data_IF_570478964034
#
_entry.id   IF_570478964034
#
_cell.length_a   1.000
_cell.length_b   1.000
_cell.length_c   1.000
_cell.angle_alpha   90.00
_cell.angle_beta   90.00
_cell.angle_gamma   90.00
#
_symmetry.space_group_name_H-M   'P 1'
#
loop_
_entity.id
_entity.type
_entity.pdbx_description
1 polymer ?
#
# COMPACT_ATOMS: atom_id res chain seq x y z
N UNK A 1 -13.16 8.17 9.22
CA UNK A 1 -12.66 9.04 9.34
C UNK A 1 -13.01 10.33 7.45
N UNK A 2 -12.89 11.52 8.46
CA UNK A 2 -13.10 12.68 7.26
C UNK A 2 -12.31 13.49 7.24
N UNK A 3 -12.44 14.34 5.75
CA UNK A 3 -11.09 15.24 5.51
C UNK A 3 -10.92 15.82 6.60
N UNK A 4 -11.09 17.11 7.23
CA UNK A 4 -11.00 17.39 8.70
C UNK A 4 -10.19 16.64 9.43
N UNK A 5 -10.50 15.36 9.78
CA UNK A 5 -9.42 14.36 9.95
C UNK A 5 -8.13 13.96 9.78
N UNK A 6 -7.91 13.76 8.50
CA UNK A 6 -7.24 13.57 7.84
C UNK A 6 -6.25 14.45 7.20
N UNK A 7 -6.48 15.89 7.16
CA UNK A 7 -5.89 17.17 7.01
C UNK A 7 -5.19 17.57 8.57
N UNK A 8 -5.69 17.48 9.22
CA UNK A 8 -5.78 17.72 10.75
C UNK A 8 -4.63 16.79 11.41
N UNK A 9 -4.12 15.78 11.19
CA UNK A 9 -3.75 14.82 11.52
C UNK A 9 -2.07 14.53 10.46
N UNK A 10 -2.26 15.03 9.71
CA UNK A 10 -0.71 15.13 8.27
C UNK A 10 -1.27 13.21 7.88
N UNK A 11 -2.58 12.82 7.66
CA UNK A 11 -2.59 11.74 7.52
C UNK A 11 -2.72 11.53 6.15
N UNK A 12 -1.59 10.64 4.97
CA UNK A 12 -1.67 10.82 3.44
C UNK A 12 -1.16 9.16 3.44
N UNK A 13 -0.49 8.23 3.84
CA UNK A 13 -0.12 6.89 4.04
C UNK A 13 -0.87 6.27 4.48
N UNK A 14 -1.25 4.82 3.52
CA UNK A 14 -1.73 3.59 3.70
C UNK A 14 -1.85 3.42 5.34
N UNK A 15 -0.70 3.13 5.69
CA UNK A 15 -0.65 2.63 7.39
C UNK A 15 -1.01 3.45 7.97
N UNK A 16 -1.05 4.71 7.80
CA UNK A 16 -1.44 6.43 8.68
C UNK A 16 -3.23 6.02 9.05
N UNK A 17 -3.99 6.07 8.00
CA UNK A 17 -5.08 5.99 7.85
C UNK A 17 -5.68 4.78 8.49
N UNK A 18 -5.16 3.70 8.28
CA UNK A 18 -5.28 2.21 8.96
C UNK A 18 -5.43 2.14 10.45
N UNK A 19 -4.09 2.82 10.73
CA UNK A 19 -4.31 2.63 12.26
C UNK A 19 -5.64 3.56 12.92
N UNK A 20 -5.98 4.55 12.29
CA UNK A 20 -7.10 5.84 12.97
C UNK A 20 -8.44 5.08 12.58
N UNK A 21 -7.96 3.78 11.99
CA UNK A 21 -9.77 3.21 11.91
C UNK A 21 -10.04 2.47 12.97
N UNK A 22 -10.99 2.00 13.69
CA UNK A 22 -11.41 1.21 14.41
C UNK A 22 -11.70 -0.26 14.02
N UNK A 23 -11.10 -0.92 14.73
CA UNK A 23 -11.05 -2.64 14.54
C UNK A 23 -10.49 -3.19 13.40
N UNK A 24 -9.09 -1.87 13.04
CA UNK A 24 -8.78 -2.41 11.58
C UNK A 24 -7.54 -2.43 12.18
N UNK A 25 -6.68 -3.19 11.79
CA UNK A 25 -4.93 -3.33 11.84
C UNK A 25 -4.20 -3.60 10.50
N UNK A 26 -3.20 -3.63 10.39
CA UNK A 26 -2.09 -3.84 9.11
C UNK A 26 -1.14 -4.57 9.46
N UNK A 27 -0.84 -5.67 8.39
CA UNK A 27 0.00 -6.55 8.62
C UNK A 27 1.13 -6.38 6.73
N UNK A 28 2.19 -6.51 7.32
CA UNK A 28 3.18 -6.76 6.48
C UNK A 28 4.31 -6.21 6.70
N UNK A 29 5.12 -5.92 5.52
CA UNK A 29 6.87 -5.74 6.06
C UNK A 29 7.50 -4.49 5.31
N UNK A 30 6.09 -3.26 5.17
CA UNK A 30 6.48 -2.50 4.72
C UNK A 30 5.11 -1.68 3.42
N UNK A 31 5.70 -0.77 3.04
CA UNK A 31 4.70 0.36 2.06
C UNK A 31 4.83 -1.12 0.74
N UNK A 32 3.39 -1.03 0.28
CA UNK A 32 3.68 -1.66 -1.15
C UNK A 32 2.83 -3.17 -0.94
N UNK A 33 3.33 -3.33 0.78
CA UNK A 33 3.54 -5.53 0.84
C UNK A 33 2.18 -5.27 2.30
N UNK A 34 1.67 -4.56 2.35
CA UNK A 34 0.39 -4.06 3.56
C UNK A 34 -1.29 -5.19 3.21
N UNK A 35 -1.44 -5.76 4.29
CA UNK A 35 -2.72 -6.37 3.85
C UNK A 35 -3.86 -6.09 5.18
N UNK A 36 -4.70 -5.92 4.47
CA UNK A 36 -5.52 -5.33 5.67
C UNK A 36 -6.82 -6.47 6.97
N UNK A 37 -6.62 -6.35 8.20
CA UNK A 37 -7.36 -7.12 8.97
C UNK A 37 -8.46 -6.16 9.73
N UNK A 38 -9.39 -6.86 9.34
CA UNK A 38 -11.05 -6.48 10.48
C UNK A 38 -11.30 -7.36 11.59
N UNK A 39 -11.15 -6.93 12.59
CA UNK A 39 -11.34 -7.65 13.76
C UNK A 39 -10.70 -9.05 14.05
N UNK A 40 -9.22 -8.49 13.91
CA UNK A 40 -8.14 -9.97 13.22
C UNK A 40 -8.30 -11.09 12.38
N UNK A 41 -9.50 -10.81 11.51
CA UNK A 41 -9.97 -11.91 10.05
C UNK A 41 -9.12 -10.72 9.05
N UNK A 42 -7.89 -12.21 8.47
CA UNK A 42 -7.50 -12.27 7.69
C UNK A 42 -7.33 -13.30 7.02
N UNK A 43 -7.25 -13.49 5.62
CA UNK A 43 -6.88 -14.80 4.80
C UNK A 43 -5.48 -15.62 4.59
N UNK A 44 -4.62 -14.92 4.50
CA UNK A 44 -3.53 -14.28 4.00
C UNK A 44 -2.24 -13.46 4.38
N UNK A 45 -1.15 -14.25 5.10
CA UNK A 45 0.06 -13.30 4.80
C UNK A 45 0.47 -12.88 3.38
N UNK A 46 0.64 -11.61 3.36
CA UNK A 46 0.71 -11.24 1.33
C UNK A 46 2.30 -12.40 1.39
N UNK A 47 2.26 -13.11 0.50
CA UNK A 47 3.21 -13.93 0.04
C UNK A 47 4.49 -13.53 -1.44
N UNK A 48 4.47 -12.17 -0.97
CA UNK A 48 5.15 -12.00 -2.31
C UNK A 48 6.66 -12.74 -2.78
N UNK A 49 6.59 -13.62 -1.88
CA UNK A 49 8.24 -14.45 -2.21
C UNK A 49 8.06 -15.85 -2.71
N UNK A 50 6.48 -15.96 -3.48
CA UNK A 50 6.29 -17.03 -4.20
C UNK A 50 6.01 -17.29 -5.00
N UNK A 51 7.30 -17.11 -6.39
CA UNK A 51 7.55 -16.87 -7.52
C UNK A 51 6.54 -17.84 -8.43
N UNK A 52 5.35 -16.94 -9.04
CA UNK A 52 4.42 -17.47 -10.00
C UNK A 52 3.31 -18.47 -9.46
N UNK A 53 2.96 -17.96 -7.69
CA UNK A 53 1.86 -18.67 -7.42
C UNK A 53 1.03 -16.75 -6.93
N UNK A 54 0.03 -16.55 -7.88
CA UNK A 54 -1.36 -15.22 -6.92
C UNK A 54 -1.33 -15.78 -5.47
N UNK A 55 -1.03 -14.75 -4.80
CA UNK A 55 -1.66 -14.91 -3.57
C UNK A 55 -3.41 -15.20 -3.36
N UNK A 56 -3.68 -15.87 -2.24
CA UNK A 56 -5.26 -15.86 -2.30
C UNK A 56 -5.76 -14.22 -2.41
N UNK A 57 -6.88 -14.12 -2.60
CA UNK A 57 -8.14 -12.37 -2.63
C UNK A 57 -7.45 -12.72 -1.18
N UNK A 58 -7.81 -11.41 -0.68
CA UNK A 58 -8.08 -10.60 0.59
C UNK A 58 -9.37 -10.64 1.20
N UNK A 59 -9.54 -11.06 2.44
CA UNK A 59 -10.65 -11.15 2.97
C UNK A 59 -11.11 -9.63 3.64
N UNK A 60 -10.52 -8.43 3.17
CA UNK A 60 -10.68 -7.53 3.45
C UNK A 60 -11.06 -6.70 1.70
N UNK A 61 -12.30 -6.50 1.55
CA UNK A 61 -12.33 -5.06 0.21
C UNK A 61 -12.06 -3.97 0.08
N UNK A 62 -11.25 -3.74 -0.58
CA UNK A 62 -10.93 -2.48 -1.11
C UNK A 62 -11.31 -1.47 -2.06
N UNK A 63 -11.62 -0.09 -1.79
CA UNK A 63 -12.47 0.34 -2.49
C UNK A 63 -11.64 2.34 -2.85
N UNK A 64 -11.74 2.14 -4.12
CA UNK A 64 -11.25 3.86 -4.34
C UNK A 64 -13.12 4.20 -4.73
N UNK A 65 -13.45 5.10 -4.21
CA UNK A 65 -14.60 5.57 -4.64
C UNK A 65 -16.01 4.03 -5.16
N UNK A 66 -16.37 4.25 -6.44
CA UNK A 66 -17.09 2.88 -6.70
C UNK A 66 -16.26 1.36 -6.77
N UNK A 67 -15.55 1.75 -7.18
CA UNK A 67 -14.55 1.13 -7.83
C UNK A 67 -13.52 -0.05 -6.92
N UNK A 68 -13.77 -1.36 -6.82
CA UNK A 68 -13.01 -2.23 -6.13
C UNK A 68 -11.53 -1.98 -6.95
N UNK A 69 -10.46 -1.95 -5.86
CA UNK A 69 -9.05 -2.15 -5.98
C UNK A 69 -8.78 -3.40 -5.86
N UNK A 70 -8.82 -4.43 -6.23
CA UNK A 70 -9.29 -5.82 -5.70
C UNK A 70 -7.59 -6.68 -6.27
N UNK A 71 -6.63 -6.78 -5.57
CA UNK A 71 -5.61 -7.45 -5.95
C UNK A 71 -5.33 -8.83 -5.49
N UNK A 72 -4.90 -9.97 -6.11
CA UNK A 72 -3.85 -11.14 -5.68
C UNK A 72 -3.06 -11.10 -4.67
N UNK A 73 -3.14 -10.91 -3.33
CA UNK A 73 -2.29 -11.29 -2.61
C UNK A 73 -1.81 -10.34 -1.43
N UNK A 74 -2.71 -8.94 -1.79
CA UNK A 74 -2.67 -8.07 -1.27
C UNK A 74 -3.36 -7.04 -1.31
N UNK A 75 -3.59 -5.92 -0.48
CA UNK A 75 -4.59 -4.95 -0.88
C UNK A 75 -3.56 -3.86 -1.66
N UNK A 76 -4.25 -2.73 -2.41
CA UNK A 76 -3.37 -2.04 -2.90
C UNK A 76 -3.01 -1.04 -1.87
N UNK A 77 -1.83 -0.33 -1.93
CA UNK A 77 -1.47 0.87 -1.57
C UNK A 77 -1.80 1.95 -2.01
N UNK A 78 -3.19 2.94 -1.37
CA UNK A 78 -3.98 4.23 -2.31
C UNK A 78 -3.57 5.51 -1.12
N UNK A 79 -2.84 6.29 -1.35
CA UNK A 79 -2.22 7.53 -1.40
C UNK A 79 -3.83 8.23 -1.30
N UNK A 80 -3.57 8.64 0.18
CA UNK A 80 -4.91 9.85 0.52
C UNK A 80 -5.10 11.14 0.35
N UNK A 81 -4.56 11.30 -0.78
CA UNK A 81 -5.02 12.84 -1.32
C UNK A 81 -6.41 13.11 -1.77
N UNK A 82 -7.10 14.26 -1.46
CA UNK A 82 -7.95 15.15 -1.75
C UNK A 82 -9.12 14.17 -0.86
N UNK A 83 -9.34 13.64 -0.13
CA UNK A 83 -10.32 12.57 0.09
C UNK A 83 -11.37 13.33 0.68
N UNK A 84 -12.56 13.25 0.66
CA UNK A 84 -13.46 13.31 1.65
C UNK A 84 -13.84 12.71 2.40
N UNK A 85 -13.61 11.12 2.58
CA UNK A 85 -13.76 10.69 3.85
C UNK A 85 -13.52 9.07 3.28
N UNK A 86 -12.79 8.60 4.60
CA UNK A 86 -12.28 6.98 4.62
C UNK A 86 -13.16 6.41 5.79
N UNK A 87 -13.82 4.90 4.83
CA UNK A 87 -15.00 4.60 5.83
C UNK A 87 -14.79 3.12 5.60
N UNK A 88 -14.99 2.05 7.06
CA UNK A 88 -14.94 0.81 7.54
C UNK A 88 -16.76 0.30 7.56
N UNK A 89 -16.55 -0.91 7.00
CA UNK A 89 -17.38 -2.08 6.60
C UNK A 89 -17.53 -2.61 7.84
N UNK A 90 -17.62 -2.97 8.67
CA UNK A 90 -16.87 -4.05 9.61
C UNK A 90 -18.14 -5.84 9.33
N UNK A 91 -17.13 -6.87 8.82
CA UNK A 91 -18.24 -8.03 8.89
C UNK A 91 -18.52 -8.30 7.47
N UNK A 92 -19.42 -9.09 6.86
CA UNK A 92 -19.73 -9.69 5.74
C UNK A 92 -20.27 -8.80 5.19
N UNK A 93 -19.98 -8.46 3.81
CA UNK A 93 -20.52 -7.30 2.82
C UNK A 93 -20.73 -8.25 1.58
N UNK A 94 -20.41 -9.19 1.28
CA UNK A 94 -20.60 -9.72 0.14
C UNK A 94 -21.43 -9.78 -0.93
N UNK A 95 -22.67 -9.50 -0.58
CA UNK A 95 -24.23 -9.54 -0.82
C UNK A 95 -23.75 -7.67 -1.83
N UNK A 96 -23.37 -6.68 -1.43
CA UNK A 96 -23.14 -5.58 -1.99
C UNK A 96 -21.50 -5.05 -2.49
N UNK A 97 -20.90 -5.70 -2.11
CA UNK A 97 -19.22 -5.77 -2.52
C UNK A 97 -18.90 -7.00 -3.33
N UNK A 98 -19.47 -7.60 -3.77
CA UNK A 98 -19.11 -8.87 -3.87
C UNK A 98 -17.94 -10.03 -3.26
N UNK A 99 -16.78 -10.44 -4.18
CA UNK A 99 -15.71 -10.69 -3.66
C UNK A 99 -14.42 -10.13 -3.07
N UNK A 100 -13.89 -10.86 -1.86
CA UNK A 100 -12.34 -10.47 -1.05
C UNK A 100 -13.24 -9.19 0.49
N UNK A 101 -14.83 -9.67 0.48
CA UNK A 101 -15.31 -8.91 1.51
C UNK A 101 -15.66 -9.50 2.59
N UNK A 102 -15.29 -10.99 2.76
CA UNK A 102 -16.14 -11.40 4.04
C UNK A 102 -15.27 -10.97 5.34
N UNK A 103 -14.74 -10.10 5.94
CA UNK A 103 -14.23 -9.63 6.88
C UNK A 103 -15.08 -8.19 7.27
N UNK A 104 -15.09 -7.64 5.83
CA UNK A 104 -15.30 -6.17 5.65
C UNK A 104 -15.17 -5.49 4.56
N UNK A 105 -14.97 -4.11 4.31
CA UNK A 105 -14.76 -3.24 3.06
C UNK A 105 -13.96 -2.03 4.17
N UNK A 106 -13.33 -1.20 3.24
CA UNK A 106 -12.65 -0.08 3.48
C UNK A 106 -12.83 0.57 2.15
N UNK A 107 -13.57 1.31 2.34
CA UNK A 107 -13.55 2.61 1.54
C UNK A 107 -12.94 3.85 1.73
N UNK A 108 -12.51 4.32 0.28
CA UNK A 108 -11.74 5.79 0.41
C UNK A 108 -12.97 6.51 -0.66
N UNK A 109 -13.26 7.66 -0.49
CA UNK A 109 -13.96 8.43 -1.32
C UNK A 109 -13.53 9.74 -1.29
N UNK A 110 -13.09 10.06 -2.61
CA UNK A 110 -12.50 11.36 -3.07
C UNK A 110 -13.66 12.38 -3.08
N UNK A 111 -13.24 13.92 -2.97
CA UNK A 111 -13.57 15.16 -3.37
C UNK A 111 -13.66 14.77 -4.37
N UNK A 112 -15.31 15.56 -4.94
CA UNK A 112 -15.48 15.45 -6.31
C UNK A 112 -15.77 16.85 -7.04
N UNK A 113 -15.78 17.13 -8.23
CA UNK A 113 -15.87 18.68 -9.35
C UNK A 113 -17.41 19.15 -8.44
N UNK A 114 -16.99 20.10 -7.71
CA UNK A 114 -18.24 21.04 -7.66
C UNK A 114 -18.11 21.80 -8.87
N UNK A 115 -19.49 21.71 -9.42
CA UNK A 115 -20.05 22.54 -10.65
C UNK A 115 -20.39 24.26 -10.01
N UNK A 116 -20.11 24.94 -11.38
CA UNK A 116 -20.20 26.46 -10.50
C UNK A 116 -18.82 26.95 -9.75
N UNK A 117 -18.34 26.08 -9.38
CA UNK A 117 -17.34 26.77 -8.36
C UNK A 117 -15.63 26.55 -8.38
N UNK A 118 -14.96 27.93 -8.61
CA UNK A 118 -13.45 27.43 -8.55
C UNK A 118 -12.84 27.46 -7.19
N UNK A 119 -11.94 26.85 -7.19
CA UNK A 119 -11.73 26.65 -6.17
C UNK A 119 -10.45 26.02 -5.72
N UNK A 120 -9.01 26.17 -5.32
CA UNK A 120 -7.98 25.96 -5.43
C UNK A 120 -6.98 26.00 -3.75
N UNK A 121 -6.55 24.89 -3.76
CA UNK A 121 -5.51 24.59 -2.25
C UNK A 121 -4.19 24.03 -3.02
N UNK A 122 -2.90 24.42 -2.30
CA UNK A 122 -0.97 23.72 -2.49
C UNK A 122 -1.09 23.88 -0.78
N UNK A 123 -0.59 22.76 -0.88
CA UNK A 123 -0.03 22.42 0.44
C UNK A 123 1.94 22.01 0.30
N UNK A 124 2.42 22.76 1.31
CA UNK A 124 3.49 22.63 1.38
C UNK A 124 4.22 21.91 2.67
N UNK A 125 4.76 20.72 2.82
CA UNK A 125 5.11 19.85 4.29
C UNK A 125 6.70 19.82 4.16
N UNK A 126 7.31 19.82 5.33
CA UNK A 126 8.59 19.49 5.19
C UNK A 126 8.63 18.64 6.61
N UNK A 127 9.64 17.14 6.79
CA UNK A 127 9.32 16.74 8.18
C UNK A 127 10.79 16.23 8.00
N UNK A 128 11.50 16.11 9.66
CA UNK A 128 12.36 15.79 10.17
C UNK A 128 11.81 14.34 10.85
N UNK A 129 12.79 13.49 9.89
CA UNK A 129 12.76 12.15 11.06
C UNK A 129 14.28 12.07 12.08
N UNK A 130 13.40 12.16 13.45
CA UNK A 130 14.81 11.98 14.31
C UNK A 130 15.81 10.38 13.66
N UNK A 131 17.30 10.77 13.79
CA UNK A 131 18.16 10.01 13.43
C UNK A 131 18.06 9.57 12.27
N UNK A 132 17.14 10.43 11.05
CA UNK A 132 17.13 9.77 9.43
C UNK A 132 17.05 11.01 8.70
N UNK A 133 16.93 10.67 7.49
CA UNK A 133 16.85 12.02 6.37
C UNK A 133 15.14 12.54 6.36
N UNK A 134 15.47 14.11 6.06
CA UNK A 134 14.37 14.79 5.60
C UNK A 134 13.27 14.80 4.65
N UNK A 135 12.36 14.28 5.00
CA UNK A 135 10.98 14.15 4.04
C UNK A 135 10.42 15.22 3.19
N UNK A 136 9.48 15.57 2.65
CA UNK A 136 9.02 16.73 1.72
C UNK A 136 7.47 16.41 1.13
N UNK A 137 6.18 17.07 1.21
CA UNK A 137 5.44 16.48 0.88
C UNK A 137 5.02 18.06 -0.23
N UNK A 138 4.58 18.27 -1.32
CA UNK A 138 3.75 18.97 -2.18
C UNK A 138 2.27 18.17 -2.59
N UNK A 139 1.29 18.68 -2.62
CA UNK A 139 -0.31 18.22 -2.96
C UNK A 139 -0.98 19.97 -3.51
N UNK A 140 -1.30 19.68 -4.70
CA UNK A 140 -1.87 20.55 -5.12
C UNK A 140 -3.64 20.22 -5.85
N UNK A 141 -4.04 21.38 -5.35
CA UNK A 141 -6.00 20.39 -5.86
C UNK A 141 -6.03 21.85 -6.58
N UNK A 142 -7.27 21.84 -7.08
CA UNK A 142 -7.80 22.72 -8.48
C UNK A 142 -9.55 22.08 -8.69
N UNK A 143 -9.79 22.83 -8.04
CA UNK A 143 -11.46 22.82 -9.13
C UNK A 143 -12.01 24.13 -9.67
N UNK A 144 -12.64 23.31 -11.48
CA UNK A 144 -12.56 24.02 -12.56
C UNK A 144 -14.13 24.06 -13.06
N UNK A 145 -14.60 25.25 -12.80
CA UNK A 145 -15.99 25.53 -13.45
C UNK A 145 -15.57 25.37 -15.43
N UNK A 146 -15.96 24.44 -15.76
CA UNK A 146 -16.17 24.19 -17.23
C UNK A 146 -17.33 24.81 -18.29
N UNK A 147 -18.32 25.14 -17.43
CA UNK A 147 -19.37 25.84 -18.37
C UNK A 147 -20.96 25.55 -16.33
N UNK A 148 -22.05 25.53 -16.99
CA UNK A 148 -23.12 25.80 -16.11
C UNK A 148 -23.31 24.03 -15.76
N UNK A 149 -23.18 23.16 -16.24
CA UNK A 149 -23.18 21.50 -16.00
C UNK A 149 -21.74 21.45 -15.88
N UNK A 150 -20.60 21.80 -15.86
CA UNK A 150 -19.74 21.08 -15.60
C UNK A 150 -18.71 21.57 -15.51
N UNK A 151 -17.58 20.93 -14.31
CA UNK A 151 -16.47 20.91 -13.65
C UNK A 151 -15.62 19.71 -13.37
N UNK A 152 -14.71 20.64 -13.44
CA UNK A 152 -13.19 19.44 -13.55
C UNK A 152 -12.23 19.67 -11.69
N UNK A 153 -12.03 18.46 -11.51
CA UNK A 153 -11.50 18.90 -10.15
C UNK A 153 -9.64 17.88 -10.21
N UNK A 154 -8.66 18.11 -9.95
CA UNK A 154 -7.63 17.67 -10.43
C UNK A 154 -6.93 17.97 -9.22
N UNK A 155 -6.15 16.90 -8.92
CA UNK A 155 -4.99 16.69 -8.00
C UNK A 155 -3.63 16.24 -8.36
N UNK A 156 -2.71 16.40 -7.86
CA UNK A 156 -1.56 16.01 -8.11
C UNK A 156 -0.79 16.22 -6.43
N UNK A 157 0.25 15.15 -6.27
CA UNK A 157 1.06 15.46 -4.64
C UNK A 157 2.21 14.62 -5.63
N UNK A 158 3.37 14.86 -4.44
CA UNK A 158 4.55 13.48 -4.58
C UNK A 158 4.72 14.37 -2.90
N UNK A 159 4.86 12.79 -1.66
CA UNK A 159 5.13 12.93 -0.57
C UNK A 159 6.56 11.77 -0.58
N UNK A 160 7.79 12.66 -0.57
CA UNK A 160 8.87 11.66 0.16
C UNK A 160 8.94 11.48 1.79
N UNK A 161 9.32 10.42 2.02
CA UNK A 161 9.66 10.39 3.75
C UNK A 161 11.10 9.73 3.31
N UNK A 162 11.96 10.40 4.74
CA UNK A 162 13.00 10.58 4.34
C UNK A 162 12.92 9.02 5.21
N UNK A 163 14.76 8.09 4.85
CA UNK A 163 14.70 6.88 5.42
C UNK A 163 15.36 7.15 6.57
N UNK A 164 15.40 6.13 7.66
CA UNK A 164 16.10 6.34 9.04
C UNK A 164 16.35 4.94 9.81
N UNK A 165 16.49 3.62 8.49
CA UNK A 165 17.31 2.36 8.54
C UNK A 165 18.51 2.64 8.04
N UNK A 166 19.63 2.13 8.44
CA UNK A 166 20.96 1.93 8.23
C UNK A 166 21.27 0.72 7.84
N UNK A 167 21.74 0.37 6.83
CA UNK A 167 22.39 -0.84 6.35
C UNK A 167 23.72 -0.50 6.67
N UNK A 168 24.57 -1.28 7.59
CA UNK A 168 25.25 -1.58 8.09
C UNK A 168 26.37 -2.75 7.47
N UNK A 169 27.26 -2.45 7.55
CA UNK A 169 28.61 -3.61 7.03
C UNK A 169 29.38 -4.53 8.14
N UNK A 170 28.84 -5.99 7.65
CA UNK A 170 29.19 -6.86 8.36
C UNK A 170 29.11 -7.96 8.15
N UNK A 171 29.17 -9.04 9.23
CA UNK A 171 29.48 -10.71 8.63
C UNK A 171 28.10 -11.90 8.74
N UNK A 172 27.44 -12.69 8.17
CA UNK A 172 26.33 -13.59 9.07
C UNK A 172 27.04 -14.68 9.26
N UNK A 173 27.23 -15.41 10.49
CA UNK A 173 27.22 -16.94 10.80
C UNK A 173 25.73 -17.59 10.06
N UNK A 174 25.72 -18.48 8.93
CA UNK A 174 25.33 -19.41 8.38
C UNK A 174 24.71 -20.67 8.87
N UNK A 175 25.69 -21.42 9.76
CA UNK A 175 25.83 -22.54 10.38
C UNK A 175 24.91 -22.58 11.45
N UNK A 176 23.83 -21.97 11.88
CA UNK A 176 22.66 -22.33 12.25
C UNK A 176 21.48 -22.13 11.26
N UNK A 177 21.51 -21.60 9.70
CA UNK A 177 20.47 -21.60 8.71
C UNK A 177 20.32 -22.83 8.73
N UNK A 178 18.39 -23.01 8.56
CA UNK A 178 18.08 -24.38 8.09
C UNK A 178 18.65 -24.24 6.76
N UNK A 179 18.27 -24.03 5.61
CA UNK A 179 19.22 -24.03 4.32
C UNK A 179 20.76 -24.21 4.16
N UNK A 180 21.25 -24.51 5.41
CA UNK A 180 23.17 -24.88 5.67
C UNK A 180 23.05 -26.03 6.86
N UNK A 181 21.93 -26.89 6.97
CA UNK A 181 22.37 -28.14 7.62
C UNK A 181 23.09 -29.15 6.85
N UNK A 182 24.52 -29.52 8.17
CA UNK A 182 24.93 -30.74 7.25
C UNK A 182 24.17 -31.84 7.22
N UNK A 183 24.68 -32.60 5.81
CA UNK A 183 24.33 -33.71 5.73
C UNK A 183 23.61 -34.27 7.12
N UNK A 184 22.37 -35.64 7.35
CA UNK A 184 22.55 -36.20 8.53
C UNK A 184 22.08 -35.46 9.71
N UNK A 185 21.92 -33.93 9.48
CA UNK A 185 21.31 -33.20 11.31
C UNK A 185 19.96 -33.94 10.47
N UNK A 186 19.36 -34.03 12.38
CA UNK A 186 17.84 -34.38 12.65
C UNK A 186 17.04 -32.99 12.44
N UNK A 187 15.96 -33.12 11.65
CA UNK A 187 15.05 -32.32 11.53
C UNK A 187 13.72 -32.16 12.57
N UNK A 188 13.13 -31.23 12.95
CA UNK A 188 11.89 -31.25 13.80
C UNK A 188 10.79 -32.58 13.43
N UNK A 189 10.97 -32.54 12.58
CA UNK A 189 9.65 -33.96 11.87
C UNK A 189 10.97 -35.33 11.64
N UNK A 190 11.68 -35.61 12.57
CA UNK A 190 12.56 -36.27 12.74
C UNK A 190 13.38 -37.02 11.81
N UNK A 191 13.30 -36.08 10.65
CA UNK A 191 14.09 -36.78 9.44
C UNK A 191 15.14 -36.28 8.79
N UNK A 192 16.18 -37.16 8.59
CA UNK A 192 17.88 -36.48 8.68
C UNK A 192 17.62 -35.59 7.42
N UNK A 193 18.14 -34.21 7.22
CA UNK A 193 19.17 -33.48 5.79
C UNK A 193 19.46 -34.89 4.96
N UNK A 194 19.11 -34.78 3.69
CA UNK A 194 19.87 -35.29 2.50
C UNK A 194 20.05 -34.39 1.36
N UNK A 195 20.63 -35.15 0.17
CA UNK A 195 20.39 -34.56 -0.95
C UNK A 195 19.37 -34.53 -2.03
N UNK A 196 18.35 -35.62 -1.58
CA UNK A 196 17.24 -35.58 -2.29
C UNK A 196 16.41 -34.33 -2.06
N UNK A 197 16.14 -33.71 -0.64
CA UNK A 197 15.62 -33.09 -0.04
C UNK A 197 15.97 -31.54 0.09
N UNK A 198 17.23 -31.48 0.58
CA UNK A 198 18.19 -30.08 0.81
C UNK A 198 18.31 -29.43 -0.23
N UNK A 199 18.42 -29.50 -1.61
CA UNK A 199 18.66 -29.31 -2.43
C UNK A 199 20.26 -29.11 -3.01
N UNK A 200 20.83 -28.43 -3.08
CA UNK A 200 22.47 -28.22 -2.75
C UNK A 200 23.14 -27.88 -1.67
N UNK A 201 22.18 -27.32 -0.59
CA UNK A 201 23.01 -27.02 0.83
C UNK A 201 23.02 -28.81 1.48
N UNK A 202 22.13 -30.12 1.45
CA UNK A 202 22.44 -30.89 2.19
C UNK A 202 24.19 -31.49 1.77
N UNK A 203 24.35 -32.27 2.58
CA UNK A 203 25.70 -32.60 2.64
C UNK A 203 26.80 -31.55 2.81
N UNK A 204 26.77 -30.22 3.00
CA UNK A 204 27.58 -29.53 2.77
C UNK A 204 27.93 -29.42 4.06
N UNK A 205 28.91 -29.04 5.00
CA UNK A 205 29.61 -28.71 5.96
C UNK A 205 29.84 -27.09 6.45
N UNK A 206 28.87 -26.66 6.70
CA UNK A 206 28.47 -24.85 6.68
C UNK A 206 29.18 -24.40 8.26
N UNK A 207 29.43 -25.68 8.94
CA UNK A 207 29.16 -25.11 10.18
C UNK A 207 31.18 -23.48 10.49
N UNK A 208 30.24 -22.96 11.19
CA UNK A 208 31.77 -21.82 10.82
C UNK A 208 31.69 -20.79 9.67
N UNK A 209 30.51 -20.87 8.33
CA UNK A 209 30.67 -20.32 7.31
C UNK A 209 30.05 -19.25 7.54
N UNK A 210 30.78 -17.88 7.05
CA UNK A 210 30.41 -16.65 7.22
C UNK A 210 29.89 -16.01 6.31
N UNK A 211 29.61 -14.95 5.62
CA UNK A 211 29.17 -14.59 4.62
C UNK A 211 30.18 -12.78 4.64
N UNK A 212 30.67 -12.77 4.00
CA UNK A 212 32.01 -11.49 3.88
C UNK A 212 31.41 -10.37 3.97
N UNK A 213 31.54 -9.39 4.73
CA UNK A 213 31.36 -7.73 5.21
C UNK A 213 31.20 -7.20 3.79
N UNK A 214 32.57 -7.21 2.81
CA UNK A 214 32.39 -7.15 1.67
C UNK A 214 31.04 -7.10 0.43
N UNK A 215 30.37 -7.63 1.08
CA UNK A 215 29.21 -8.16 0.03
C UNK A 215 27.69 -7.48 0.93
N UNK A 216 28.28 -6.91 1.89
CA UNK A 216 26.98 -6.40 2.50
C UNK A 216 26.62 -5.07 1.59
N UNK A 217 25.82 -4.54 1.79
CA UNK A 217 25.56 -2.77 1.14
C UNK A 217 25.91 -1.89 2.23
N UNK A 218 26.15 -0.88 2.20
CA UNK A 218 26.25 -0.02 3.32
C UNK A 218 25.71 1.50 3.11
N UNK A 219 24.44 1.63 3.47
CA UNK A 219 23.99 3.00 3.05
C UNK A 219 23.59 3.24 4.73
N UNK A 220 23.64 4.36 4.93
CA UNK A 220 22.57 5.24 6.02
C UNK A 220 21.13 6.10 5.70
N UNK A 221 20.46 5.97 6.17
CA UNK A 221 19.24 6.35 6.09
C UNK A 221 18.10 5.24 4.69
N UNK A 222 18.78 4.12 4.63
CA UNK A 222 18.31 3.49 3.11
C UNK A 222 16.69 2.98 2.80
N UNK A 223 16.09 3.53 3.58
CA UNK A 223 14.51 2.65 3.19
C UNK A 223 13.37 4.41 3.38
N UNK A 224 14.03 5.06 2.09
CA UNK A 224 13.42 6.33 1.90
C UNK A 224 12.13 5.86 0.94
N UNK A 225 11.14 6.11 1.43
CA UNK A 225 9.72 5.86 0.62
C UNK A 225 8.91 7.30 -0.59
N UNK A 226 8.51 7.03 -1.09
CA UNK A 226 7.99 8.30 -2.38
C UNK A 226 6.96 7.71 -2.71
N UNK A 227 5.38 8.63 -2.52
CA UNK A 227 4.45 8.65 -3.32
C UNK A 227 4.18 9.23 -4.25
N UNK A 228 3.83 9.31 -5.49
CA UNK A 228 3.49 10.55 -6.41
C UNK A 228 2.52 10.35 -7.25
N UNK A 229 1.38 11.05 -7.75
CA UNK A 229 0.29 10.73 -8.88
C UNK A 229 -0.35 11.95 -8.87
N UNK A 230 -1.29 11.47 -9.43
CA UNK A 230 -2.34 12.44 -9.96
C UNK A 230 -3.91 11.83 -9.89
N UNK A 231 -4.89 12.32 -10.04
CA UNK A 231 -6.12 12.03 -10.31
C UNK A 231 -7.04 13.52 -10.57
N UNK A 232 -7.55 13.32 -12.33
CA UNK A 232 -8.10 14.20 -12.32
C UNK A 232 -10.01 13.72 -13.30
N UNK A 233 -10.87 13.92 -12.54
CA UNK A 233 -12.26 14.15 -12.37
C UNK A 233 -12.84 15.25 -12.94
N UNK A 234 -14.00 14.79 -13.70
CA UNK A 234 -14.85 15.93 -14.79
C UNK A 234 -16.56 15.21 -14.21
N UNK A 235 -17.39 16.17 -13.36
CA UNK A 235 -18.72 15.79 -13.16
C UNK A 235 -19.38 16.77 -14.63
N UNK A 236 -20.80 15.98 -14.77
CA UNK A 236 -21.66 16.97 -15.72
C UNK A 236 -23.06 16.59 -15.86
N UNK A 237 -23.75 17.37 -15.34
CA UNK A 237 -24.98 17.27 -15.30
C UNK A 237 -25.49 17.07 -16.43
N UNK A 238 -26.22 15.86 -17.15
CA UNK A 238 -26.75 15.24 -18.07
C UNK A 238 -27.68 16.04 -18.40
N UNK A 239 -29.16 15.62 -17.11
CA UNK A 239 -29.97 16.49 -17.21
C UNK A 239 -30.67 17.13 -16.01
N UNK A 240 -31.74 17.13 -15.55
CA UNK A 240 -32.16 17.32 -13.55
C UNK A 240 -32.13 15.53 -12.97
N UNK A 241 -32.26 14.55 -13.87
CA UNK A 241 -32.24 12.97 -13.17
C UNK A 241 -31.10 12.28 -13.15
N UNK A 242 -30.00 12.78 -13.97
CA UNK A 242 -28.90 12.16 -14.64
C UNK A 242 -27.47 12.77 -14.37
N UNK A 243 -26.26 12.55 -13.51
CA UNK A 243 -25.53 12.94 -13.78
C UNK A 243 -24.29 12.07 -14.34
N UNK A 244 -22.77 12.17 -14.41
CA UNK A 244 -21.73 11.68 -15.29
C UNK A 244 -20.45 12.26 -14.26
N UNK A 245 -19.83 11.06 -14.19
CA UNK A 245 -18.19 11.30 -13.10
C UNK A 245 -17.24 10.42 -13.76
N UNK A 246 -16.20 11.27 -14.53
CA UNK A 246 -15.45 10.65 -15.34
C UNK A 246 -14.04 10.40 -14.46
N UNK A 247 -13.12 10.38 -14.03
CA UNK A 247 -11.79 10.13 -13.48
C UNK A 247 -10.77 9.11 -13.81
N UNK A 248 -9.84 9.92 -14.10
CA UNK A 248 -8.49 9.09 -14.59
C UNK A 248 -7.34 9.21 -13.38
N UNK A 249 -6.61 8.29 -13.15
CA UNK A 249 -5.62 8.11 -11.80
C UNK A 249 -4.72 7.99 -11.95
N UNK A 250 -3.22 8.13 -11.75
CA UNK A 250 -2.11 7.12 -11.61
C UNK A 250 -1.54 7.46 -10.59
N UNK A 251 -0.72 6.51 -9.95
CA UNK A 251 0.30 6.64 -8.58
C UNK A 251 1.14 5.93 -8.77
N UNK A 252 2.36 6.28 -8.35
CA UNK A 252 4.07 5.21 -8.08
C UNK A 252 3.81 5.79 -6.20
N UNK A 253 4.56 4.38 -6.27
CA UNK A 253 4.76 3.58 -4.68
C UNK A 253 6.43 3.25 -4.91
N UNK A 254 7.27 4.28 -4.91
CA UNK A 254 8.45 3.64 -4.69
C UNK A 254 8.90 3.61 -3.28
N UNK A 255 9.57 2.58 -2.95
CA UNK A 255 9.77 2.19 -1.50
C UNK A 255 11.76 1.75 -1.73
N UNK A 256 12.62 2.10 -1.41
CA UNK A 256 13.92 1.45 -1.36
C UNK A 256 14.03 0.99 0.30
N UNK A 257 15.14 0.13 0.14
CA UNK A 257 15.64 -0.91 1.46
C UNK A 257 14.36 -1.61 2.17
N UNK A 258 14.48 -1.63 3.64
CA UNK A 258 13.70 -2.58 4.28
C UNK A 258 12.52 -1.64 5.29
N UNK A 259 11.60 -2.06 5.97
CA UNK A 259 11.02 -1.11 6.98
C UNK A 259 10.92 -2.07 7.95
N UNK A 260 12.18 -2.48 8.57
CA UNK A 260 12.50 -3.35 9.58
C UNK A 260 14.01 -3.83 10.13
N UNK A 261 14.12 -4.00 11.00
CA UNK A 261 15.87 -3.65 11.67
C UNK A 261 16.33 -5.30 12.71
N UNK A 262 17.26 -5.00 12.68
CA UNK A 262 17.77 -6.03 13.44
C UNK A 262 18.30 -5.45 14.72
N UNK A 263 18.05 -5.77 15.83
CA UNK A 263 18.21 -5.34 17.26
C UNK A 263 19.72 -6.04 17.54
N UNK A 264 19.78 -6.92 17.13
CA UNK A 264 21.41 -7.69 17.57
C UNK A 264 22.98 -6.48 16.97
N UNK A 265 22.20 -6.01 15.97
CA UNK A 265 23.22 -5.17 15.26
C UNK A 265 23.58 -3.47 15.75
N UNK A 266 22.46 -3.31 16.34
CA UNK A 266 22.18 -1.48 16.27
C UNK A 266 20.61 -1.00 16.84
N UNK A 267 21.14 0.00 17.37
CA UNK A 267 19.55 0.84 16.87
C UNK A 267 19.45 1.33 15.55
N UNK A 268 17.84 1.08 15.10
CA UNK A 268 17.70 1.38 13.90
C UNK A 268 19.02 0.73 12.55
N UNK A 269 19.56 -0.40 12.86
CA UNK A 269 20.41 -1.13 11.69
C UNK A 269 20.11 -2.27 11.24
N UNK A 270 20.60 -2.57 9.81
CA UNK A 270 20.45 -3.79 9.30
C UNK A 270 21.55 -4.54 8.24
N UNK A 271 21.34 -5.78 8.44
CA UNK A 271 22.57 -5.94 7.35
C UNK A 271 21.64 -6.53 6.04
N UNK A 272 22.41 -5.62 4.61
CA UNK A 272 21.85 -6.39 4.06
C UNK A 272 22.55 -6.66 2.54
N UNK A 273 22.42 -7.92 1.77
CA UNK A 273 23.50 -8.23 0.52
C UNK A 273 22.92 -8.19 -0.80
N UNK A 274 21.56 -7.78 -0.70
CA UNK A 274 20.73 -7.14 -2.14
C UNK A 274 20.23 -5.87 -1.78
N UNK A 275 20.26 -5.63 -2.36
CA UNK A 275 19.11 -4.10 -2.63
C UNK A 275 17.86 -4.57 -2.90
N UNK A 276 17.16 -4.07 -1.80
CA UNK A 276 15.44 -4.16 -1.56
C UNK A 276 14.50 -2.86 -2.36
N UNK A 277 13.96 -2.89 -3.09
CA UNK A 277 12.96 -1.69 -3.67
C UNK A 277 11.67 -2.77 -3.99
N UNK A 278 10.86 -1.73 -3.96
CA UNK A 278 9.44 -1.77 -4.15
C UNK A 278 9.39 -0.84 -5.28
N UNK A 279 8.79 -0.96 -6.52
CA UNK A 279 8.28 -0.41 -7.35
C UNK A 279 6.90 -0.83 -7.57
N UNK A 280 5.98 -0.29 -7.44
CA UNK A 280 4.30 -0.35 -7.43
C UNK A 280 3.23 0.98 -8.20
N UNK A 281 2.92 0.60 -9.29
CA UNK A 281 2.58 1.36 -10.07
C UNK A 281 0.90 0.76 -10.34
N UNK A 282 0.26 1.74 -10.18
CA UNK A 282 -1.37 1.66 -10.71
C UNK A 282 -2.26 3.07 -11.58
N UNK A 283 -2.72 2.40 -12.54
CA UNK A 283 -3.12 3.35 -13.31
C UNK A 283 -5.09 3.01 -13.02
N UNK A 284 -5.92 3.96 -13.34
CA UNK A 284 -7.18 4.17 -12.67
C UNK A 284 -8.13 4.59 -14.18
N UNK A 285 -8.69 4.13 -14.29
CA UNK A 285 -10.06 5.22 -15.22
C UNK A 285 -11.34 4.90 -15.38
N UNK A 286 -12.21 5.43 -14.71
CA UNK A 286 -13.77 4.80 -14.16
C UNK A 286 -14.57 5.93 -14.69
N UNK A 287 -15.84 5.42 -14.74
CA UNK A 287 -16.99 6.08 -15.49
C UNK A 287 -17.90 5.74 -14.57
N UNK A 288 -18.98 6.78 -13.87
CA UNK A 288 -20.18 6.68 -12.86
C UNK A 288 -21.33 6.79 -13.34
N UNK A 289 -22.15 7.00 -13.73
CA UNK A 289 -23.72 7.40 -14.04
C UNK A 289 -24.75 7.00 -13.09
N UNK A 290 -25.12 8.23 -12.71
CA UNK A 290 -26.11 8.25 -11.39
C UNK A 290 -27.37 9.00 -11.80
N UNK A 291 -28.32 8.31 -11.74
CA UNK A 291 -29.83 8.69 -12.05
C UNK A 291 -30.99 8.10 -11.82
N UNK A 292 -32.13 8.63 -11.91
CA UNK A 292 -33.10 8.14 -11.94
C UNK A 292 -33.99 8.01 -12.80
N UNK A 293 -35.02 6.74 -12.74
CA UNK A 293 -36.15 5.91 -14.09
C UNK A 293 -37.15 5.68 -13.57
N UNK A 294 -38.29 6.73 -13.27
CA UNK A 294 -39.58 6.34 -12.26
C UNK A 294 -38.73 6.96 -10.98
N UNK A 295 -39.87 6.25 -10.55
CA UNK A 295 -38.89 6.21 -8.85
C UNK A 295 -38.08 4.82 -8.69
N UNK A 296 -37.17 3.97 -9.70
CA UNK A 296 -35.77 3.73 -9.03
C UNK A 296 -34.68 4.64 -9.40
N UNK A 297 -33.74 4.42 -8.59
CA UNK A 297 -32.44 5.00 -8.04
C UNK A 297 -31.09 4.17 -9.12
N UNK A 298 -30.25 4.35 -9.66
CA UNK A 298 -29.99 3.81 -11.16
C UNK A 298 -28.82 4.24 -10.73
N UNK A 299 -27.71 3.59 -10.25
CA UNK A 299 -25.49 3.48 -10.15
C UNK A 299 -24.99 3.00 -11.37
N UNK A 300 -24.91 3.02 -12.28
CA UNK A 300 -23.99 2.17 -13.26
C UNK A 300 -22.28 2.92 -12.71
N UNK A 301 -20.95 1.94 -12.18
CA UNK A 301 -19.68 1.99 -11.92
C UNK A 301 -19.24 1.03 -13.11
N UNK A 302 -17.80 2.03 -13.75
CA UNK A 302 -17.26 1.26 -14.51
C UNK A 302 -15.79 1.27 -14.77
N UNK A 303 -14.76 0.48 -14.22
CA UNK A 303 -13.92 0.83 -14.64
C UNK A 303 -12.39 -0.06 -15.31
N UNK A 304 -11.58 0.63 -15.32
CA UNK A 304 -10.22 -0.06 -16.51
C UNK A 304 -9.20 0.56 -14.92
#
# INVERSE_FOLDING_TARGET
>A
LRESSLEGKGISVFEDYLLQLPSVTAGGAGPGTSTIYIRGLASTTPNLTTAGVAGLAPNVSFYLDEQPLAQPGRNLDVYAADMARIEVLAGPQGTLFGASSQAGVVRMITNKPVIGESSGNAEVETRMMPEGDMGAKIELVGNIPLGDSTAARVVAYRDTKGGYIDQVAGSLDVSGSARFRPAGTIRQNGLAVNSSRGGFQAGADLSGATLNAASAIVEEDANELTYQGFRASVAHEINESWDALATIAQQSVEADGVFFTDPSLGDLEIQRYTQDKIDDEYDNMSLTLEGSIGDLEVVYAGAY
#
